data_IF_442371251287
#
_entry.id   IF_442371251287
#
_cell.length_a   1.000
_cell.length_b   1.000
_cell.length_c   1.000
_cell.angle_alpha   90.00
_cell.angle_beta   90.00
_cell.angle_gamma   90.00
#
_symmetry.space_group_name_H-M   'P 1'
#
loop_
_entity.id
_entity.type
_entity.pdbx_description
1 polymer ?
2 non-polymer ?
3 water ?
#
# COMPACT_ATOMS: atom_id res chain seq x y z
N UNK A 17 23.72 19.36 -1.61
CA UNK A 17 23.03 18.07 -1.86
C UNK A 17 21.92 17.79 -0.83
N UNK A 18 20.76 18.45 -1.00
CA UNK A 18 19.63 18.26 -0.08
C UNK A 18 19.02 16.86 -0.15
N UNK A 19 18.43 16.43 0.95
CA UNK A 19 17.81 15.12 1.01
C UNK A 19 16.40 15.23 1.60
N UNK A 20 15.60 14.19 1.39
CA UNK A 20 14.24 14.16 1.91
C UNK A 20 14.13 13.05 2.93
N UNK A 21 13.62 13.39 4.11
CA UNK A 21 13.42 12.39 5.15
C UNK A 21 11.97 11.97 4.98
N UNK A 22 11.75 10.67 4.79
CA UNK A 22 10.42 10.09 4.59
C UNK A 22 10.10 9.23 5.79
N UNK A 23 8.92 9.43 6.35
CA UNK A 23 8.50 8.70 7.54
C UNK A 23 7.16 7.99 7.40
N UNK A 24 7.05 6.84 8.07
CA UNK A 24 5.82 6.07 8.10
C UNK A 24 5.67 5.47 9.49
N UNK A 25 4.83 6.08 10.32
CA UNK A 25 4.58 5.60 11.67
C UNK A 25 3.43 4.63 11.76
N UNK A 26 3.73 3.41 12.18
CA UNK A 26 2.70 2.41 12.33
C UNK A 26 2.28 2.35 13.79
N UNK A 27 1.43 1.39 14.12
CA UNK A 27 0.95 1.24 15.48
C UNK A 27 2.07 0.80 16.43
N UNK A 28 3.07 0.13 15.89
CA UNK A 28 4.19 -0.34 16.70
C UNK A 28 5.56 -0.20 16.05
N UNK A 29 5.65 0.63 15.02
CA UNK A 29 6.93 0.83 14.32
C UNK A 29 7.02 2.17 13.58
N UNK A 30 8.24 2.53 13.22
CA UNK A 30 8.49 3.77 12.51
C UNK A 30 9.53 3.52 11.41
N UNK A 31 9.06 3.35 10.18
CA UNK A 31 9.98 3.12 9.07
C UNK A 31 10.42 4.47 8.49
N UNK A 32 11.67 4.56 8.08
CA UNK A 32 12.14 5.82 7.51
C UNK A 32 13.20 5.60 6.43
N UNK A 33 13.28 6.57 5.52
CA UNK A 33 14.24 6.52 4.43
C UNK A 33 14.71 7.94 4.15
N UNK A 34 15.96 8.08 3.74
CA UNK A 34 16.49 9.39 3.40
C UNK A 34 16.85 9.30 1.93
N UNK A 35 16.12 10.04 1.10
CA UNK A 35 16.37 10.01 -0.33
C UNK A 35 17.08 11.27 -0.79
N UNK A 36 17.99 11.12 -1.76
CA UNK A 36 18.72 12.24 -2.31
C UNK A 36 17.78 12.98 -3.25
N UNK A 37 17.61 14.28 -3.03
CA UNK A 37 16.73 15.07 -3.88
C UNK A 37 17.12 15.02 -5.34
N UNK A 38 18.42 14.97 -5.59
CA UNK A 38 18.95 14.93 -6.94
C UNK A 38 18.62 13.67 -7.73
N UNK A 39 18.81 12.52 -7.11
CA UNK A 39 18.57 11.25 -7.79
C UNK A 39 17.43 10.41 -7.22
N UNK A 40 16.86 10.87 -6.12
CA UNK A 40 15.78 10.15 -5.44
C UNK A 40 16.22 8.78 -4.94
N UNK A 41 17.53 8.59 -4.83
CA UNK A 41 18.09 7.33 -4.34
C UNK A 41 18.07 7.29 -2.82
N UNK A 42 18.02 6.08 -2.27
CA UNK A 42 18.03 5.92 -0.82
C UNK A 42 19.48 6.00 -0.35
N UNK A 43 19.73 6.88 0.62
CA UNK A 43 21.07 7.06 1.18
C UNK A 43 21.12 6.38 2.55
N UNK A 44 19.94 6.21 3.14
CA UNK A 44 19.84 5.59 4.45
C UNK A 44 18.39 5.15 4.66
N UNK A 45 18.22 4.09 5.43
CA UNK A 45 16.89 3.57 5.74
C UNK A 45 16.99 2.92 7.11
N UNK A 46 15.86 2.80 7.79
CA UNK A 46 15.87 2.19 9.10
C UNK A 46 14.48 1.85 9.59
N UNK A 47 14.38 1.48 10.87
CA UNK A 47 13.09 1.13 11.44
C UNK A 47 13.17 0.94 12.95
N UNK A 48 12.33 1.68 13.67
CA UNK A 48 12.27 1.60 15.12
C UNK A 48 11.06 0.72 15.45
N UNK A 49 11.31 -0.53 15.82
CA UNK A 49 10.24 -1.46 16.13
C UNK A 49 10.03 -1.66 17.63
N UNK A 50 8.94 -2.33 17.99
CA UNK A 50 8.64 -2.58 19.39
C UNK A 50 8.28 -1.30 20.10
N UNK A 51 7.57 -0.41 19.40
CA UNK A 51 7.16 0.87 19.95
C UNK A 51 6.15 0.76 21.09
N UNK A 52 6.29 1.65 22.07
CA UNK A 52 5.41 1.68 23.23
C UNK A 52 5.60 0.44 24.11
N UNK A 53 6.59 -0.37 23.75
CA UNK A 53 6.90 -1.60 24.48
C UNK A 53 8.10 -1.38 25.40
N UNK A 54 8.19 -2.20 26.44
CA UNK A 54 9.28 -2.11 27.40
C UNK A 54 10.63 -2.35 26.72
N UNK A 55 10.60 -2.81 25.48
CA UNK A 55 11.82 -3.09 24.73
C UNK A 55 11.71 -2.66 23.28
N UNK A 56 12.11 -1.43 22.99
CA UNK A 56 12.07 -0.90 21.63
C UNK A 56 13.50 -0.74 21.10
N UNK A 57 13.66 -0.87 19.79
CA UNK A 57 14.98 -0.75 19.19
C UNK A 57 14.98 -0.06 17.84
N UNK A 58 16.17 0.36 17.42
CA UNK A 58 16.37 1.07 16.15
C UNK A 58 17.47 0.40 15.33
N UNK A 59 17.11 -0.20 14.20
CA UNK A 59 18.08 -0.85 13.33
C UNK A 59 18.21 -0.11 12.01
N UNK A 60 19.41 0.40 11.74
CA UNK A 60 19.68 1.15 10.53
C UNK A 60 20.51 0.37 9.51
N UNK A 61 19.87 -0.01 8.40
CA UNK A 61 20.53 -0.76 7.33
C UNK A 61 21.01 -2.12 7.81
N UNK A 62 20.62 -2.49 9.02
CA UNK A 62 21.04 -3.77 9.57
C UNK A 62 21.95 -3.62 10.77
N UNK A 63 22.59 -2.46 10.88
CA UNK A 63 23.50 -2.17 12.00
C UNK A 63 22.84 -2.59 13.31
N UNK A 64 23.65 -3.17 14.19
CA UNK A 64 23.17 -3.65 15.48
C UNK A 64 22.08 -2.76 16.09
N UNK A 65 20.90 -3.34 16.36
CA UNK A 65 19.74 -2.63 16.94
C UNK A 65 20.08 -1.87 18.21
N UNK A 66 19.88 -0.56 18.21
CA UNK A 66 20.16 0.27 19.37
C UNK A 66 19.09 0.01 20.45
N UNK A 67 19.36 0.48 21.66
CA UNK A 67 18.44 0.28 22.77
C UNK A 67 17.52 1.48 22.97
N UNK A 68 16.34 1.43 22.36
CA UNK A 68 15.36 2.50 22.47
C UNK A 68 14.30 2.10 23.49
N UNK A 69 14.67 1.15 24.36
CA UNK A 69 13.76 0.65 25.39
C UNK A 69 13.01 1.76 26.12
N UNK A 70 11.70 1.57 26.27
CA UNK A 70 10.86 2.54 26.95
C UNK A 70 10.99 3.93 26.33
N UNK A 71 10.56 4.05 25.08
CA UNK A 71 10.61 5.34 24.39
C UNK A 71 9.37 5.52 23.52
N UNK A 72 8.82 6.73 23.51
CA UNK A 72 7.63 7.02 22.72
C UNK A 72 8.03 7.40 21.30
N UNK A 73 7.04 7.63 20.45
CA UNK A 73 7.28 7.97 19.06
C UNK A 73 8.26 9.13 18.85
N UNK A 74 8.22 10.13 19.72
CA UNK A 74 9.13 11.26 19.56
C UNK A 74 10.58 10.95 19.90
N UNK A 75 10.80 10.15 20.93
CA UNK A 75 12.16 9.78 21.32
C UNK A 75 12.76 8.90 20.24
N UNK A 76 11.95 7.97 19.75
CA UNK A 76 12.37 7.06 18.68
C UNK A 76 12.87 7.90 17.49
N UNK A 77 12.08 8.91 17.13
CA UNK A 77 12.44 9.79 16.02
C UNK A 77 13.60 10.71 16.42
N UNK A 78 13.75 10.93 17.73
CA UNK A 78 14.84 11.77 18.22
C UNK A 78 16.13 10.96 18.09
N UNK A 79 16.00 9.65 18.25
CA UNK A 79 17.15 8.75 18.12
C UNK A 79 17.54 8.68 16.66
N UNK A 80 16.54 8.58 15.79
CA UNK A 80 16.75 8.53 14.36
C UNK A 80 17.36 9.86 13.92
N UNK A 81 16.92 10.94 14.56
CA UNK A 81 17.42 12.28 14.26
C UNK A 81 18.89 12.41 14.62
N UNK A 82 19.30 11.71 15.70
CA UNK A 82 20.69 11.74 16.14
C UNK A 82 21.56 10.92 15.20
N UNK A 83 20.98 9.86 14.63
CA UNK A 83 21.69 9.00 13.70
C UNK A 83 21.94 9.72 12.38
N UNK A 84 21.14 10.75 12.10
CA UNK A 84 21.29 11.51 10.89
C UNK A 84 22.32 12.60 11.12
N UNK A 85 22.38 13.09 12.37
CA UNK A 85 23.32 14.13 12.74
C UNK A 85 24.71 13.51 12.89
N UNK A 86 24.74 12.28 13.39
CA UNK A 86 26.00 11.57 13.57
C UNK A 86 26.59 11.21 12.22
N UNK A 87 25.85 11.51 11.16
CA UNK A 87 26.29 11.23 9.80
C UNK A 87 26.20 12.48 8.95
N UNK A 88 26.20 13.63 9.62
CA UNK A 88 26.12 14.92 8.97
C UNK A 88 25.04 15.02 7.87
N UNK A 89 23.91 14.38 8.12
CA UNK A 89 22.78 14.39 7.20
C UNK A 89 21.76 15.44 7.65
N UNK A 90 21.75 15.71 8.95
CA UNK A 90 20.83 16.67 9.55
C UNK A 90 20.72 17.99 8.79
N UNK A 91 21.86 18.62 8.53
CA UNK A 91 21.88 19.90 7.84
C UNK A 91 21.43 19.92 6.39
N UNK A 92 21.32 18.75 5.77
CA UNK A 92 20.89 18.72 4.36
C UNK A 92 19.44 18.29 4.19
N UNK A 93 18.74 18.00 5.29
CA UNK A 93 17.35 17.60 5.22
C UNK A 93 16.51 18.83 4.87
N UNK A 94 16.06 18.92 3.62
CA UNK A 94 15.28 20.07 3.17
C UNK A 94 13.79 19.85 3.20
N UNK A 95 13.39 18.59 3.30
CA UNK A 95 11.97 18.25 3.30
C UNK A 95 11.69 16.97 4.07
N UNK A 96 10.51 16.89 4.65
CA UNK A 96 10.12 15.69 5.37
C UNK A 96 8.77 15.25 4.83
N UNK A 97 8.65 13.96 4.49
CA UNK A 97 7.42 13.43 3.96
C UNK A 97 6.79 12.43 4.91
N UNK A 98 5.54 12.65 5.28
CA UNK A 98 4.82 11.77 6.21
C UNK A 98 3.77 10.96 5.46
N UNK A 99 3.79 9.65 5.65
CA UNK A 99 2.81 8.79 5.02
C UNK A 99 1.61 8.73 5.94
N UNK A 100 0.44 9.10 5.43
CA UNK A 100 -0.79 9.08 6.22
C UNK A 100 -1.69 7.98 5.68
N UNK A 101 -2.18 7.15 6.59
CA UNK A 101 -3.05 6.03 6.22
C UNK A 101 -4.39 6.43 5.64
N UNK A 102 -5.07 7.37 6.30
CA UNK A 102 -6.40 7.77 5.87
C UNK A 102 -6.62 9.29 5.77
N UNK A 103 -7.11 9.73 4.60
CA UNK A 103 -7.38 11.15 4.41
C UNK A 103 -8.85 11.48 4.24
N UNK A 104 -9.72 10.49 4.40
CA UNK A 104 -11.15 10.73 4.23
C UNK A 104 -11.45 11.35 2.89
N UNK A 105 -12.42 12.27 2.86
CA UNK A 105 -12.78 12.97 1.63
C UNK A 105 -12.17 14.36 1.61
N UNK A 106 -11.39 14.68 2.64
CA UNK A 106 -10.77 15.99 2.75
C UNK A 106 -9.49 16.14 1.92
N UNK A 107 -8.77 15.05 1.72
CA UNK A 107 -7.53 15.15 0.95
C UNK A 107 -7.55 14.40 -0.37
N UNK A 108 -7.36 15.14 -1.46
CA UNK A 108 -7.35 14.57 -2.80
C UNK A 108 -5.94 14.58 -3.39
N UNK A 109 -5.01 15.20 -2.67
CA UNK A 109 -3.62 15.29 -3.10
C UNK A 109 -2.70 15.54 -1.89
N UNK A 110 -1.40 15.38 -2.09
CA UNK A 110 -0.43 15.61 -1.03
C UNK A 110 -0.41 17.10 -0.69
N UNK A 111 -0.20 17.43 0.57
CA UNK A 111 -0.19 18.83 0.98
C UNK A 111 0.94 19.19 1.93
N UNK A 112 1.24 20.48 2.00
CA UNK A 112 2.26 21.00 2.90
C UNK A 112 1.56 20.99 4.25
N UNK A 113 2.22 20.47 5.27
CA UNK A 113 1.61 20.38 6.59
C UNK A 113 1.60 21.71 7.36
N UNK A 114 0.40 22.08 7.83
CA UNK A 114 0.19 23.30 8.61
C UNK A 114 -0.76 22.91 9.74
N UNK A 115 -1.16 23.88 10.57
CA UNK A 115 -2.09 23.58 11.66
C UNK A 115 -3.43 23.09 11.12
N UNK A 116 -3.88 23.67 10.01
CA UNK A 116 -5.15 23.26 9.41
C UNK A 116 -5.10 21.80 8.98
N UNK A 117 -4.00 21.41 8.34
CA UNK A 117 -3.85 20.03 7.88
C UNK A 117 -3.89 19.08 9.08
N UNK A 118 -3.17 19.42 10.14
CA UNK A 118 -3.18 18.57 11.33
C UNK A 118 -4.60 18.42 11.85
N UNK A 119 -5.33 19.54 11.95
CA UNK A 119 -6.71 19.51 12.41
C UNK A 119 -7.53 18.58 11.52
N UNK A 120 -7.41 18.76 10.21
CA UNK A 120 -8.15 17.95 9.27
C UNK A 120 -7.82 16.47 9.42
N UNK A 121 -6.54 16.16 9.55
CA UNK A 121 -6.15 14.77 9.72
C UNK A 121 -6.81 14.17 10.97
N UNK A 122 -6.93 14.97 12.04
CA UNK A 122 -7.56 14.48 13.26
C UNK A 122 -9.05 14.22 13.00
N UNK A 123 -9.67 15.08 12.19
CA UNK A 123 -11.08 14.94 11.87
C UNK A 123 -11.42 13.60 11.22
N UNK A 124 -10.57 13.17 10.28
CA UNK A 124 -10.79 11.92 9.57
C UNK A 124 -10.23 10.69 10.28
N UNK A 125 -9.39 10.92 11.29
CA UNK A 125 -8.77 9.84 12.03
C UNK A 125 -9.74 8.78 12.57
N UNK A 126 -10.96 9.18 12.95
CA UNK A 126 -11.90 8.18 13.46
C UNK A 126 -12.13 7.07 12.42
N UNK A 127 -11.81 7.37 11.16
CA UNK A 127 -11.98 6.42 10.07
C UNK A 127 -10.85 5.38 10.02
N UNK A 128 -9.74 5.68 10.67
CA UNK A 128 -8.59 4.76 10.72
C UNK A 128 -7.87 4.90 12.05
N UNK A 129 -8.55 4.55 13.15
CA UNK A 129 -8.04 4.62 14.53
C UNK A 129 -6.68 3.97 14.77
N UNK A 130 -6.51 2.75 14.24
CA UNK A 130 -5.28 1.99 14.43
C UNK A 130 -4.09 2.43 13.57
N UNK A 131 -4.24 3.52 12.82
CA UNK A 131 -3.13 3.97 11.98
C UNK A 131 -2.91 5.46 11.99
N UNK A 132 -3.98 6.22 11.82
CA UNK A 132 -3.91 7.67 11.77
C UNK A 132 -3.32 8.36 13.00
N UNK A 133 -3.67 7.89 14.19
CA UNK A 133 -3.13 8.50 15.39
C UNK A 133 -1.63 8.30 15.49
N UNK A 134 -1.15 7.18 14.99
CA UNK A 134 0.28 6.92 15.01
C UNK A 134 0.94 7.86 13.99
N UNK A 135 0.23 8.11 12.89
CA UNK A 135 0.73 9.00 11.83
C UNK A 135 0.88 10.40 12.42
N UNK A 136 -0.11 10.81 13.20
CA UNK A 136 -0.11 12.13 13.83
C UNK A 136 1.01 12.22 14.87
N UNK A 137 1.25 11.13 15.60
CA UNK A 137 2.31 11.14 16.59
C UNK A 137 3.61 11.44 15.85
N UNK A 138 3.77 10.80 14.69
CA UNK A 138 4.97 11.02 13.88
C UNK A 138 5.09 12.47 13.44
N UNK A 139 3.97 13.07 13.04
CA UNK A 139 3.98 14.46 12.61
C UNK A 139 4.41 15.39 13.75
N UNK A 140 3.81 15.21 14.93
CA UNK A 140 4.18 16.05 16.07
C UNK A 140 5.65 15.94 16.41
N UNK A 141 6.18 14.71 16.39
CA UNK A 141 7.58 14.48 16.68
C UNK A 141 8.47 15.19 15.65
N UNK A 142 8.21 14.95 14.37
CA UNK A 142 9.00 15.55 13.30
C UNK A 142 8.94 17.08 13.34
N UNK A 143 7.78 17.62 13.68
CA UNK A 143 7.60 19.07 13.76
C UNK A 143 8.44 19.64 14.88
N UNK A 144 8.55 18.89 15.97
CA UNK A 144 9.34 19.30 17.12
C UNK A 144 10.83 19.29 16.79
N UNK A 145 11.28 18.21 16.15
CA UNK A 145 12.69 18.02 15.81
C UNK A 145 13.23 18.75 14.58
N UNK A 146 12.34 19.17 13.67
CA UNK A 146 12.78 19.87 12.47
C UNK A 146 11.84 21.05 12.17
N UNK A 147 11.77 22.01 13.11
CA UNK A 147 10.93 23.22 13.02
C UNK A 147 11.11 24.03 11.75
N UNK A 148 12.35 24.23 11.33
CA UNK A 148 12.61 25.02 10.13
C UNK A 148 12.53 24.21 8.84
N UNK A 149 12.01 22.99 8.91
CA UNK A 149 11.92 22.16 7.71
C UNK A 149 10.50 22.00 7.20
N UNK A 150 10.30 22.28 5.92
CA UNK A 150 8.98 22.13 5.32
C UNK A 150 8.60 20.66 5.40
N UNK A 151 7.36 20.40 5.78
CA UNK A 151 6.89 19.03 5.90
C UNK A 151 5.61 18.79 5.11
N UNK A 152 5.56 17.62 4.47
CA UNK A 152 4.44 17.23 3.63
C UNK A 152 3.70 15.95 4.09
N UNK A 153 2.41 15.90 3.79
CA UNK A 153 1.59 14.75 4.15
C UNK A 153 1.10 14.09 2.86
N UNK A 154 1.36 12.79 2.75
CA UNK A 154 0.96 12.01 1.59
C UNK A 154 -0.05 10.95 2.06
N UNK A 155 -1.28 11.04 1.58
CA UNK A 155 -2.32 10.12 1.98
C UNK A 155 -2.49 8.91 1.08
N UNK A 156 -2.59 7.74 1.72
CA UNK A 156 -2.75 6.47 1.04
C UNK A 156 -4.09 6.35 0.33
N UNK A 157 -5.00 7.24 0.68
CA UNK A 157 -6.36 7.26 0.11
C UNK A 157 -6.63 8.33 -0.95
N UNK A 158 -5.83 9.39 -0.97
CA UNK A 158 -6.09 10.48 -1.90
C UNK A 158 -6.22 10.12 -3.38
N UNK A 159 -5.39 9.22 -3.87
CA UNK A 159 -5.45 8.83 -5.29
C UNK A 159 -6.83 8.28 -5.68
N UNK A 160 -7.52 7.64 -4.75
CA UNK A 160 -8.83 7.08 -5.04
C UNK A 160 -10.01 8.05 -4.89
N UNK A 161 -9.72 9.32 -4.60
CA UNK A 161 -10.79 10.30 -4.43
C UNK A 161 -11.47 10.68 -5.74
N UNK A 162 -10.96 10.18 -6.85
CA UNK A 162 -11.55 10.47 -8.15
C UNK A 162 -12.69 9.49 -8.47
N UNK A 163 -12.88 8.49 -7.60
CA UNK A 163 -13.94 7.49 -7.79
C UNK A 163 -15.31 8.13 -7.80
N UNK A 164 -16.17 7.67 -8.71
CA UNK A 164 -17.53 8.19 -8.80
C UNK A 164 -18.36 7.56 -7.69
N UNK A 165 -19.49 8.20 -7.33
CA UNK A 165 -20.38 7.70 -6.28
C UNK A 165 -20.78 6.24 -6.47
N UNK A 166 -21.12 5.90 -7.72
CA UNK A 166 -21.55 4.55 -8.07
C UNK A 166 -20.45 3.55 -7.75
N UNK A 167 -19.22 4.04 -7.68
CA UNK A 167 -18.09 3.15 -7.39
C UNK A 167 -17.63 3.16 -5.93
N UNK A 168 -18.02 4.17 -5.16
CA UNK A 168 -17.58 4.20 -3.76
C UNK A 168 -18.68 3.98 -2.75
N UNK A 169 -19.93 4.05 -3.19
CA UNK A 169 -21.04 3.84 -2.28
C UNK A 169 -21.26 2.34 -1.97
N UNK A 170 -21.70 2.08 -0.74
CA UNK A 170 -22.03 0.72 -0.33
C UNK A 170 -23.56 0.67 -0.41
N UNK A 171 -24.11 -0.54 -0.49
CA UNK A 171 -25.56 -0.68 -0.57
C UNK A 171 -26.24 -0.58 0.78
N UNK A 172 -25.74 0.31 1.64
CA UNK A 172 -26.30 0.51 2.96
C UNK A 172 -27.22 1.72 2.97
N UNK A 173 -28.00 1.90 4.05
CA UNK A 173 -28.89 3.06 4.12
C UNK A 173 -28.05 4.33 3.90
N UNK A 174 -28.58 5.25 3.10
CA UNK A 174 -27.90 6.50 2.79
C UNK A 174 -27.32 7.24 4.00
N UNK A 175 -28.02 7.16 5.13
CA UNK A 175 -27.58 7.84 6.35
C UNK A 175 -26.15 7.45 6.75
N UNK A 176 -25.83 6.16 6.67
CA UNK A 176 -24.50 5.69 7.03
C UNK A 176 -23.43 6.42 6.23
N UNK A 177 -23.77 6.80 5.00
CA UNK A 177 -22.82 7.51 4.16
C UNK A 177 -22.76 9.01 4.48
N UNK A 178 -23.90 9.68 4.43
CA UNK A 178 -23.96 11.12 4.66
C UNK A 178 -23.61 11.62 6.06
N UNK A 179 -23.99 10.88 7.11
CA UNK A 179 -23.69 11.33 8.46
C UNK A 179 -22.56 10.59 9.17
N UNK A 180 -22.19 9.41 8.68
CA UNK A 180 -21.11 8.64 9.30
C UNK A 180 -19.86 8.51 8.41
N UNK A 181 -20.00 8.83 7.13
CA UNK A 181 -18.88 8.75 6.22
C UNK A 181 -18.52 7.34 5.74
N UNK A 182 -19.48 6.41 5.81
CA UNK A 182 -19.25 5.05 5.36
C UNK A 182 -19.29 4.97 3.84
N UNK A 183 -18.14 4.66 3.24
CA UNK A 183 -18.01 4.54 1.79
C UNK A 183 -16.65 3.92 1.48
N UNK A 184 -16.46 3.49 0.24
CA UNK A 184 -15.18 2.92 -0.15
C UNK A 184 -14.16 4.05 -0.24
N UNK A 185 -12.96 3.79 0.25
CA UNK A 185 -11.88 4.77 0.21
C UNK A 185 -10.74 4.19 -0.61
N UNK A 186 -10.33 2.96 -0.28
CA UNK A 186 -9.25 2.33 -1.00
C UNK A 186 -7.92 2.75 -0.42
N UNK A 187 -6.89 1.93 -0.62
CA UNK A 187 -5.57 2.22 -0.09
C UNK A 187 -4.49 1.86 -1.11
N UNK A 188 -3.22 1.91 -0.70
CA UNK A 188 -2.12 1.64 -1.61
C UNK A 188 -2.14 2.75 -2.67
N UNK A 189 -2.83 3.85 -2.33
CA UNK A 189 -2.94 4.98 -3.25
C UNK A 189 -1.63 5.49 -3.84
N UNK A 190 -0.63 5.64 -2.98
CA UNK A 190 0.66 6.14 -3.42
C UNK A 190 1.33 5.16 -4.38
N UNK A 191 1.17 3.86 -4.10
CA UNK A 191 1.77 2.84 -4.96
C UNK A 191 1.05 2.84 -6.31
N UNK A 192 -0.28 2.76 -6.27
CA UNK A 192 -1.08 2.75 -7.50
C UNK A 192 -0.83 4.00 -8.35
N UNK A 193 -0.66 5.14 -7.69
CA UNK A 193 -0.38 6.40 -8.38
C UNK A 193 1.01 6.33 -9.03
N UNK A 194 2.01 5.99 -8.22
CA UNK A 194 3.37 5.89 -8.69
C UNK A 194 3.53 4.87 -9.83
N UNK A 195 3.03 3.66 -9.60
CA UNK A 195 3.14 2.61 -10.59
C UNK A 195 2.45 2.94 -11.92
N UNK A 196 1.27 3.55 -11.85
CA UNK A 196 0.57 3.89 -13.08
C UNK A 196 1.31 4.99 -13.84
N UNK A 197 1.98 5.91 -13.14
CA UNK A 197 2.72 6.96 -13.84
C UNK A 197 3.85 6.26 -14.60
N UNK A 198 4.52 5.33 -13.93
CA UNK A 198 5.62 4.60 -14.54
C UNK A 198 5.17 3.79 -15.75
N UNK A 199 3.93 3.30 -15.69
CA UNK A 199 3.35 2.49 -16.75
C UNK A 199 3.17 3.25 -18.07
N UNK A 200 2.79 4.52 -17.99
CA UNK A 200 2.58 5.31 -19.19
C UNK A 200 3.91 5.39 -19.95
N UNK A 201 5.01 5.44 -19.20
CA UNK A 201 6.34 5.49 -19.79
C UNK A 201 6.69 4.14 -20.42
N UNK A 202 6.76 3.12 -19.55
CA UNK A 202 7.10 1.76 -19.97
C UNK A 202 6.27 1.25 -21.13
N UNK A 203 4.96 1.45 -21.08
CA UNK A 203 4.06 0.98 -22.13
C UNK A 203 3.85 2.00 -23.27
N UNK A 204 4.48 3.17 -23.15
CA UNK A 204 4.35 4.22 -24.15
C UNK A 204 2.88 4.50 -24.40
N UNK A 205 2.15 4.79 -23.34
CA UNK A 205 0.73 5.10 -23.42
C UNK A 205 0.49 6.57 -23.19
N UNK A 206 -0.60 7.08 -23.75
CA UNK A 206 -0.97 8.47 -23.54
C UNK A 206 -1.85 8.45 -22.30
N UNK A 207 -1.37 9.04 -21.20
CA UNK A 207 -2.10 9.08 -19.96
C UNK A 207 -3.57 9.46 -20.14
N UNK A 208 -3.81 10.50 -20.95
CA UNK A 208 -5.15 11.01 -21.21
C UNK A 208 -6.09 10.06 -21.94
N UNK A 209 -5.54 9.04 -22.58
CA UNK A 209 -6.37 8.07 -23.28
C UNK A 209 -5.81 6.68 -22.98
N UNK A 210 -6.08 6.19 -21.77
CA UNK A 210 -5.54 4.91 -21.36
C UNK A 210 -6.39 4.15 -20.33
N UNK A 211 -6.18 2.83 -20.29
CA UNK A 211 -6.89 1.98 -19.36
C UNK A 211 -5.89 1.02 -18.73
N UNK A 212 -5.70 1.13 -17.42
CA UNK A 212 -4.76 0.25 -16.74
C UNK A 212 -5.38 -0.41 -15.52
N UNK A 213 -4.83 -1.57 -15.16
CA UNK A 213 -5.25 -2.25 -13.97
C UNK A 213 -3.94 -2.50 -13.26
N UNK A 214 -3.83 -2.02 -12.03
CA UNK A 214 -2.62 -2.25 -11.27
C UNK A 214 -2.98 -3.22 -10.16
N UNK A 215 -2.14 -4.24 -10.00
CA UNK A 215 -2.36 -5.23 -8.95
C UNK A 215 -1.25 -5.07 -7.96
N UNK A 216 -1.52 -4.36 -6.88
CA UNK A 216 -0.52 -4.18 -5.84
C UNK A 216 -0.63 -5.41 -4.96
N UNK A 217 0.35 -6.31 -5.05
CA UNK A 217 0.32 -7.54 -4.26
C UNK A 217 1.45 -7.63 -3.27
N UNK A 218 1.13 -7.36 -2.01
CA UNK A 218 2.09 -7.44 -0.92
C UNK A 218 1.42 -8.23 0.21
N UNK A 219 1.82 -8.02 1.46
CA UNK A 219 1.17 -8.75 2.54
C UNK A 219 -0.23 -8.14 2.65
N UNK A 220 -0.33 -6.92 2.11
CA UNK A 220 -1.59 -6.19 2.03
C UNK A 220 -1.76 -6.17 0.52
N UNK A 221 -2.96 -6.43 0.00
CA UNK A 221 -3.13 -6.46 -1.44
C UNK A 221 -4.40 -5.78 -1.97
N UNK A 222 -4.27 -5.05 -3.08
CA UNK A 222 -5.42 -4.37 -3.66
C UNK A 222 -5.25 -4.14 -5.15
N UNK A 223 -6.38 -4.02 -5.84
CA UNK A 223 -6.42 -3.77 -7.28
C UNK A 223 -6.93 -2.34 -7.49
N UNK A 224 -6.51 -1.73 -8.60
CA UNK A 224 -6.95 -0.37 -8.93
C UNK A 224 -7.10 -0.16 -10.42
N UNK A 225 -8.24 0.38 -10.82
CA UNK A 225 -8.49 0.66 -12.22
C UNK A 225 -8.15 2.14 -12.47
N UNK A 226 -7.20 2.39 -13.36
CA UNK A 226 -6.81 3.76 -13.68
C UNK A 226 -7.24 4.07 -15.11
N UNK A 227 -8.24 4.93 -15.24
CA UNK A 227 -8.76 5.33 -16.54
C UNK A 227 -8.28 6.75 -16.84
N UNK A 228 -7.56 6.91 -17.94
CA UNK A 228 -7.02 8.21 -18.33
C UNK A 228 -6.28 8.91 -17.20
N UNK A 229 -5.46 8.15 -16.48
CA UNK A 229 -4.68 8.71 -15.39
C UNK A 229 -5.35 8.82 -14.04
N UNK A 230 -6.66 8.53 -13.98
CA UNK A 230 -7.41 8.61 -12.72
C UNK A 230 -7.94 7.28 -12.20
N UNK A 231 -7.88 7.12 -10.88
CA UNK A 231 -8.40 5.92 -10.25
C UNK A 231 -9.91 5.95 -10.35
N UNK A 232 -10.51 4.90 -10.92
CA UNK A 232 -11.96 4.83 -11.07
C UNK A 232 -12.58 3.64 -10.32
N UNK A 233 -11.73 2.78 -9.76
CA UNK A 233 -12.21 1.64 -8.97
C UNK A 233 -11.00 1.06 -8.25
N UNK A 234 -11.22 0.59 -7.03
CA UNK A 234 -10.15 0.01 -6.24
C UNK A 234 -10.79 -1.09 -5.37
N UNK A 235 -10.03 -2.11 -4.99
CA UNK A 235 -10.60 -3.24 -4.25
C UNK A 235 -10.81 -3.12 -2.75
N UNK A 236 -9.94 -2.40 -2.06
CA UNK A 236 -10.14 -2.25 -0.62
C UNK A 236 -11.35 -1.34 -0.44
N UNK A 237 -11.90 -1.29 0.77
CA UNK A 237 -13.08 -0.47 0.97
C UNK A 237 -12.87 0.67 1.93
N UNK A 238 -13.75 0.76 2.93
CA UNK A 238 -13.63 1.81 3.93
C UNK A 238 -12.39 1.47 4.75
N UNK A 239 -12.09 0.18 4.81
CA UNK A 239 -10.93 -0.32 5.54
C UNK A 239 -10.14 -1.22 4.58
N UNK A 240 -8.89 -1.53 4.96
CA UNK A 240 -8.00 -2.38 4.14
C UNK A 240 -8.43 -3.85 4.12
N UNK A 241 -9.54 -4.16 4.78
CA UNK A 241 -9.99 -5.54 4.85
C UNK A 241 -10.83 -6.05 3.66
N UNK A 242 -11.38 -5.14 2.87
CA UNK A 242 -12.19 -5.56 1.73
C UNK A 242 -11.39 -5.83 0.46
N UNK A 243 -11.96 -6.66 -0.41
CA UNK A 243 -11.32 -7.00 -1.67
C UNK A 243 -10.62 -8.34 -1.70
N UNK A 244 -9.38 -8.30 -2.16
CA UNK A 244 -8.55 -9.49 -2.28
C UNK A 244 -8.30 -10.16 -0.94
N UNK A 245 -8.06 -11.47 -1.00
CA UNK A 245 -7.72 -12.23 0.20
C UNK A 245 -6.23 -11.91 0.31
N UNK A 246 -5.71 -11.74 1.52
CA UNK A 246 -4.32 -11.38 1.68
C UNK A 246 -3.54 -12.33 2.59
N UNK A 247 -2.39 -11.85 3.10
CA UNK A 247 -1.56 -12.67 3.96
C UNK A 247 -2.30 -13.21 5.16
N UNK A 248 -2.90 -12.31 5.93
CA UNK A 248 -3.65 -12.71 7.11
C UNK A 248 -5.06 -12.12 7.08
N UNK A 249 -5.35 -11.30 6.07
CA UNK A 249 -6.68 -10.70 5.96
C UNK A 249 -7.53 -11.56 5.03
N UNK A 250 -8.82 -11.67 5.36
CA UNK A 250 -9.76 -12.48 4.59
C UNK A 250 -10.14 -11.98 3.20
N UNK A 251 -10.27 -10.67 3.05
CA UNK A 251 -10.71 -10.12 1.78
C UNK A 251 -12.23 -10.19 1.82
N UNK A 252 -12.87 -10.09 0.66
CA UNK A 252 -14.33 -10.14 0.60
C UNK A 252 -14.87 -11.32 1.39
N UNK A 253 -15.94 -11.10 2.14
CA UNK A 253 -16.56 -12.16 2.92
C UNK A 253 -18.04 -11.84 3.18
N UNK A 254 -18.88 -12.81 2.80
CA UNK A 254 -20.34 -12.76 2.97
C UNK A 254 -20.67 -12.29 4.39
N UNK A 255 -21.39 -11.18 4.52
CA UNK A 255 -21.73 -10.70 5.86
C UNK A 255 -22.68 -11.67 6.56
N UNK A 256 -23.54 -12.32 5.78
CA UNK A 256 -24.47 -13.27 6.35
C UNK A 256 -23.69 -14.41 6.96
N UNK A 257 -22.57 -14.76 6.32
CA UNK A 257 -21.71 -15.85 6.80
C UNK A 257 -21.06 -15.43 8.11
N UNK A 258 -20.60 -14.18 8.17
CA UNK A 258 -19.98 -13.67 9.36
C UNK A 258 -20.99 -13.66 10.49
N UNK A 259 -22.23 -13.34 10.16
CA UNK A 259 -23.32 -13.30 11.14
C UNK A 259 -23.61 -14.72 11.64
N UNK A 260 -23.67 -15.66 10.71
CA UNK A 260 -23.94 -17.07 11.01
C UNK A 260 -22.85 -17.59 11.93
N UNK A 261 -21.60 -17.30 11.58
CA UNK A 261 -20.46 -17.75 12.37
C UNK A 261 -20.55 -17.21 13.79
N UNK A 262 -21.08 -16.00 13.95
CA UNK A 262 -21.21 -15.40 15.27
C UNK A 262 -22.19 -16.17 16.17
N UNK A 263 -23.35 -16.50 15.61
CA UNK A 263 -24.38 -17.23 16.35
C UNK A 263 -23.97 -18.67 16.65
N UNK A 264 -23.06 -19.22 15.85
CA UNK A 264 -22.61 -20.60 16.04
C UNK A 264 -21.48 -20.81 17.04
N UNK A 265 -20.53 -19.88 17.05
CA UNK A 265 -19.40 -19.98 17.97
C UNK A 265 -19.53 -19.02 19.14
N UNK A 266 -20.60 -18.25 19.15
CA UNK A 266 -20.81 -17.30 20.22
C UNK A 266 -19.68 -16.29 20.33
N UNK A 267 -19.23 -15.78 19.19
CA UNK A 267 -18.16 -14.79 19.16
C UNK A 267 -18.73 -13.40 18.92
N UNK A 268 -17.98 -12.38 19.30
CA UNK A 268 -18.42 -11.00 19.10
C UNK A 268 -17.81 -10.48 17.82
N UNK A 269 -18.03 -9.20 17.51
CA UNK A 269 -17.47 -8.61 16.30
C UNK A 269 -15.97 -8.36 16.46
N UNK A 270 -15.54 -8.11 17.70
CA UNK A 270 -14.12 -7.87 17.97
C UNK A 270 -13.39 -9.20 17.78
N UNK A 271 -14.04 -10.29 18.18
CA UNK A 271 -13.46 -11.62 18.04
C UNK A 271 -13.27 -11.86 16.54
N UNK A 272 -14.35 -11.66 15.79
CA UNK A 272 -14.35 -11.85 14.35
C UNK A 272 -13.45 -10.83 13.66
N UNK A 273 -13.37 -9.63 14.22
CA UNK A 273 -12.52 -8.58 13.65
C UNK A 273 -11.09 -9.08 13.68
N UNK A 274 -10.72 -9.74 14.78
CA UNK A 274 -9.38 -10.27 14.97
C UNK A 274 -9.11 -11.38 13.97
N UNK A 275 -10.00 -12.36 13.94
CA UNK A 275 -9.88 -13.50 13.05
C UNK A 275 -9.67 -13.09 11.60
N UNK A 276 -10.52 -12.19 11.13
CA UNK A 276 -10.48 -11.71 9.75
C UNK A 276 -9.25 -10.87 9.38
N UNK A 277 -8.62 -10.30 10.38
CA UNK A 277 -7.43 -9.46 10.18
C UNK A 277 -6.10 -10.14 10.47
N UNK A 278 -6.10 -11.05 11.44
CA UNK A 278 -4.87 -11.71 11.86
C UNK A 278 -4.71 -13.19 11.54
N UNK A 279 -5.80 -13.95 11.59
CA UNK A 279 -5.73 -15.39 11.36
C UNK A 279 -6.35 -15.90 10.06
N UNK A 280 -6.65 -15.00 9.14
CA UNK A 280 -7.28 -15.41 7.89
C UNK A 280 -6.38 -15.35 6.66
N UNK A 281 -7.01 -15.27 5.48
CA UNK A 281 -6.27 -15.20 4.25
C UNK A 281 -5.38 -16.42 3.99
N UNK A 282 -4.17 -16.17 3.53
CA UNK A 282 -3.23 -17.24 3.23
C UNK A 282 -2.96 -18.10 4.47
N UNK A 283 -2.72 -17.44 5.59
CA UNK A 283 -2.46 -18.14 6.84
C UNK A 283 -3.66 -19.02 7.23
N UNK A 284 -4.84 -18.43 7.24
CA UNK A 284 -6.04 -19.15 7.60
C UNK A 284 -6.34 -20.39 6.78
N UNK A 285 -6.22 -20.29 5.45
CA UNK A 285 -6.50 -21.45 4.62
C UNK A 285 -5.40 -22.49 4.69
N UNK A 286 -4.15 -22.06 4.57
CA UNK A 286 -3.02 -23.00 4.61
C UNK A 286 -2.76 -23.55 6.00
N UNK A 287 -3.09 -22.78 7.02
CA UNK A 287 -2.85 -23.21 8.39
C UNK A 287 -1.36 -23.47 8.52
N UNK A 288 -0.58 -22.76 7.71
CA UNK A 288 0.86 -22.92 7.68
C UNK A 288 1.61 -21.59 7.79
N UNK A 289 1.41 -20.71 6.82
CA UNK A 289 2.09 -19.41 6.85
C UNK A 289 1.38 -18.34 6.03
N UNK A 290 1.70 -17.08 6.29
CA UNK A 290 1.11 -15.98 5.54
C UNK A 290 2.09 -15.62 4.43
N UNK A 291 3.30 -16.12 4.56
CA UNK A 291 4.36 -15.86 3.60
C UNK A 291 4.21 -16.74 2.35
N UNK A 292 4.13 -16.09 1.19
CA UNK A 292 3.98 -16.80 -0.07
C UNK A 292 5.12 -17.77 -0.34
N UNK A 293 6.36 -17.32 -0.12
CA UNK A 293 7.53 -18.15 -0.35
C UNK A 293 7.41 -19.49 0.38
N UNK A 294 7.00 -19.44 1.65
CA UNK A 294 6.83 -20.65 2.43
C UNK A 294 5.75 -21.53 1.80
N UNK A 295 4.64 -20.91 1.42
CA UNK A 295 3.53 -21.63 0.81
C UNK A 295 3.88 -22.25 -0.55
N UNK A 296 4.64 -21.53 -1.37
CA UNK A 296 5.02 -22.04 -2.68
C UNK A 296 5.86 -23.30 -2.50
N UNK A 297 6.75 -23.30 -1.51
CA UNK A 297 7.58 -24.47 -1.26
C UNK A 297 6.70 -25.57 -0.70
N UNK A 298 5.78 -25.22 0.19
CA UNK A 298 4.87 -26.20 0.79
C UNK A 298 4.11 -26.94 -0.31
N UNK A 299 3.61 -26.19 -1.29
CA UNK A 299 2.87 -26.76 -2.42
C UNK A 299 3.78 -27.72 -3.17
N UNK A 300 4.99 -27.25 -3.48
CA UNK A 300 5.97 -28.05 -4.19
C UNK A 300 6.18 -29.38 -3.46
N UNK A 301 6.19 -29.32 -2.13
CA UNK A 301 6.38 -30.51 -1.30
C UNK A 301 5.12 -31.35 -1.13
N UNK A 302 4.06 -31.00 -1.83
CA UNK A 302 2.82 -31.76 -1.75
C UNK A 302 1.75 -31.31 -0.77
N UNK A 303 1.97 -30.18 -0.11
CA UNK A 303 0.99 -29.66 0.86
C UNK A 303 -0.28 -29.19 0.14
N UNK A 304 -1.39 -29.89 0.38
CA UNK A 304 -2.67 -29.57 -0.28
C UNK A 304 -3.29 -28.24 0.14
N UNK A 305 -3.30 -27.97 1.45
CA UNK A 305 -3.88 -26.73 1.95
C UNK A 305 -3.10 -25.49 1.50
N UNK A 306 -1.80 -25.64 1.30
CA UNK A 306 -0.98 -24.52 0.86
C UNK A 306 -1.33 -24.24 -0.60
N UNK A 307 -1.62 -25.30 -1.34
CA UNK A 307 -1.98 -25.21 -2.74
C UNK A 307 -3.35 -24.54 -2.87
N UNK A 308 -4.28 -24.89 -1.97
CA UNK A 308 -5.62 -24.32 -1.99
C UNK A 308 -5.58 -22.84 -1.64
N UNK A 309 -4.73 -22.48 -0.69
CA UNK A 309 -4.58 -21.08 -0.28
C UNK A 309 -4.11 -20.25 -1.48
N UNK A 310 -3.06 -20.74 -2.15
CA UNK A 310 -2.52 -20.05 -3.31
C UNK A 310 -3.52 -19.97 -4.46
N UNK A 311 -4.18 -21.10 -4.74
CA UNK A 311 -5.17 -21.15 -5.82
C UNK A 311 -6.31 -20.18 -5.56
N UNK A 312 -6.74 -20.12 -4.31
CA UNK A 312 -7.82 -19.24 -3.91
C UNK A 312 -7.37 -17.79 -4.06
N UNK A 313 -6.14 -17.52 -3.58
CA UNK A 313 -5.51 -16.22 -3.64
C UNK A 313 -5.48 -15.74 -5.11
N UNK A 314 -5.05 -16.63 -6.01
CA UNK A 314 -4.98 -16.34 -7.44
C UNK A 314 -6.36 -16.16 -8.04
N UNK A 315 -7.30 -17.03 -7.66
CA UNK A 315 -8.64 -16.94 -8.19
C UNK A 315 -9.27 -15.58 -7.89
N UNK A 316 -9.15 -15.13 -6.63
CA UNK A 316 -9.72 -13.84 -6.24
C UNK A 316 -9.06 -12.64 -6.90
N UNK A 317 -7.76 -12.73 -7.14
CA UNK A 317 -7.02 -11.67 -7.80
C UNK A 317 -7.51 -11.53 -9.25
N UNK A 318 -7.65 -12.66 -9.95
CA UNK A 318 -8.09 -12.67 -11.34
C UNK A 318 -9.49 -12.07 -11.45
N UNK A 319 -10.34 -12.47 -10.52
CA UNK A 319 -11.74 -12.02 -10.47
C UNK A 319 -11.82 -10.49 -10.34
N UNK A 320 -11.09 -9.93 -9.38
CA UNK A 320 -11.10 -8.49 -9.18
C UNK A 320 -10.42 -7.73 -10.32
N UNK A 321 -9.36 -8.30 -10.88
CA UNK A 321 -8.69 -7.64 -11.98
C UNK A 321 -9.70 -7.49 -13.13
N UNK A 322 -10.43 -8.57 -13.42
CA UNK A 322 -11.42 -8.54 -14.49
C UNK A 322 -12.57 -7.61 -14.13
N UNK A 323 -13.02 -7.71 -12.88
CA UNK A 323 -14.11 -6.87 -12.42
C UNK A 323 -13.76 -5.39 -12.54
N UNK A 324 -12.57 -5.03 -12.11
CA UNK A 324 -12.13 -3.64 -12.18
C UNK A 324 -11.98 -3.14 -13.63
N UNK A 325 -11.67 -4.05 -14.56
CA UNK A 325 -11.52 -3.67 -15.96
C UNK A 325 -12.81 -3.12 -16.53
N UNK A 326 -13.92 -3.46 -15.89
CA UNK A 326 -15.23 -2.99 -16.34
C UNK A 326 -15.36 -1.47 -16.23
N UNK A 327 -14.51 -0.86 -15.41
CA UNK A 327 -14.55 0.60 -15.24
C UNK A 327 -13.67 1.32 -16.26
N UNK A 328 -13.07 0.55 -17.18
CA UNK A 328 -12.24 1.13 -18.21
C UNK A 328 -13.00 1.11 -19.53
N UNK A 329 -12.72 2.08 -20.39
CA UNK A 329 -13.37 2.11 -21.70
C UNK A 329 -12.56 1.16 -22.59
N UNK A 330 -11.27 1.02 -22.29
CA UNK A 330 -10.35 0.16 -23.03
C UNK A 330 -9.26 -0.36 -22.08
N UNK A 331 -8.90 -1.64 -22.22
CA UNK A 331 -7.87 -2.24 -21.39
C UNK A 331 -6.51 -2.28 -22.12
N UNK A 332 -5.59 -1.41 -21.71
CA UNK A 332 -4.28 -1.37 -22.36
C UNK A 332 -3.25 -2.20 -21.62
N UNK A 333 -3.31 -2.21 -20.30
CA UNK A 333 -2.33 -2.99 -19.57
C UNK A 333 -2.69 -3.43 -18.17
N UNK A 334 -1.97 -4.46 -17.71
CA UNK A 334 -2.14 -4.98 -16.38
C UNK A 334 -0.73 -4.95 -15.80
N UNK A 335 -0.58 -4.24 -14.69
CA UNK A 335 0.71 -4.08 -14.06
C UNK A 335 0.73 -4.75 -12.70
N UNK A 336 1.79 -5.51 -12.45
CA UNK A 336 1.97 -6.21 -11.19
C UNK A 336 3.02 -5.47 -10.38
N UNK A 337 2.77 -5.31 -9.09
CA UNK A 337 3.72 -4.62 -8.24
C UNK A 337 3.59 -5.07 -6.79
N UNK A 338 4.52 -4.64 -5.94
CA UNK A 338 4.50 -5.04 -4.54
C UNK A 338 5.42 -6.23 -4.34
N UNK A 339 5.71 -6.57 -3.09
CA UNK A 339 6.59 -7.70 -2.80
C UNK A 339 6.21 -8.98 -3.56
N UNK A 340 4.93 -9.29 -3.60
CA UNK A 340 4.47 -10.49 -4.30
C UNK A 340 4.41 -10.29 -5.82
N UNK A 341 3.84 -9.18 -6.26
CA UNK A 341 3.73 -8.92 -7.69
C UNK A 341 5.07 -8.74 -8.39
N UNK A 342 6.05 -8.29 -7.64
CA UNK A 342 7.38 -8.06 -8.20
C UNK A 342 8.27 -9.31 -8.22
N UNK A 343 8.08 -10.18 -7.23
CA UNK A 343 8.90 -11.37 -7.11
C UNK A 343 8.28 -12.73 -7.35
N UNK A 344 6.95 -12.83 -7.36
CA UNK A 344 6.33 -14.14 -7.56
C UNK A 344 6.09 -14.52 -9.01
N UNK A 345 6.99 -15.34 -9.55
CA UNK A 345 6.89 -15.80 -10.93
C UNK A 345 5.63 -16.64 -11.15
N UNK A 346 5.36 -17.55 -10.22
CA UNK A 346 4.19 -18.43 -10.31
C UNK A 346 2.86 -17.71 -10.18
N UNK A 347 2.70 -16.89 -9.14
CA UNK A 347 1.45 -16.16 -8.94
C UNK A 347 1.13 -15.31 -10.17
N UNK A 348 2.10 -14.58 -10.70
CA UNK A 348 1.84 -13.77 -11.88
C UNK A 348 1.33 -14.66 -13.02
N UNK A 349 2.05 -15.76 -13.26
CA UNK A 349 1.68 -16.70 -14.31
C UNK A 349 0.25 -17.23 -14.12
N UNK A 350 -0.05 -17.72 -12.93
CA UNK A 350 -1.37 -18.27 -12.63
C UNK A 350 -2.48 -17.23 -12.81
N UNK A 351 -2.24 -16.01 -12.34
CA UNK A 351 -3.23 -14.96 -12.47
C UNK A 351 -3.49 -14.69 -13.94
N UNK A 352 -2.40 -14.54 -14.68
CA UNK A 352 -2.50 -14.26 -16.10
C UNK A 352 -3.15 -15.38 -16.89
N UNK A 353 -2.86 -16.63 -16.54
CA UNK A 353 -3.47 -17.74 -17.26
C UNK A 353 -4.95 -17.82 -16.90
N UNK A 354 -5.29 -17.25 -15.74
CA UNK A 354 -6.68 -17.23 -15.28
C UNK A 354 -7.43 -16.07 -15.96
N UNK A 355 -6.75 -15.38 -16.87
CA UNK A 355 -7.36 -14.24 -17.54
C UNK A 355 -7.27 -14.37 -19.06
N UNK A 356 -7.21 -15.62 -19.52
CA UNK A 356 -7.15 -15.86 -20.94
C UNK A 356 -8.38 -15.28 -21.63
N UNK A 357 -9.47 -15.18 -20.89
CA UNK A 357 -10.70 -14.64 -21.45
C UNK A 357 -10.49 -13.21 -21.96
N UNK A 358 -9.51 -12.51 -21.41
CA UNK A 358 -9.23 -11.14 -21.85
C UNK A 358 -8.23 -11.12 -23.00
N UNK A 359 -7.79 -12.31 -23.42
CA UNK A 359 -6.85 -12.40 -24.52
C UNK A 359 -5.41 -12.13 -24.13
N UNK A 360 -5.05 -12.41 -22.89
CA UNK A 360 -3.69 -12.19 -22.42
C UNK A 360 -2.78 -13.33 -22.84
N UNK A 361 -1.56 -12.99 -23.23
CA UNK A 361 -0.57 -13.99 -23.64
C UNK A 361 0.72 -13.72 -22.86
N UNK A 362 1.17 -14.72 -22.11
CA UNK A 362 2.36 -14.57 -21.31
C UNK A 362 3.64 -15.02 -22.01
N UNK A 363 4.74 -14.30 -21.77
CA UNK A 363 6.03 -14.67 -22.33
C UNK A 363 6.72 -15.22 -21.09
N UNK A 364 6.66 -16.54 -20.91
CA UNK A 364 7.23 -17.19 -19.74
C UNK A 364 8.69 -16.87 -19.47
N UNK A 365 9.50 -16.80 -20.52
CA UNK A 365 10.91 -16.49 -20.31
C UNK A 365 11.05 -15.09 -19.72
N UNK A 366 10.21 -14.15 -20.17
CA UNK A 366 10.26 -12.80 -19.65
C UNK A 366 9.70 -12.75 -18.23
N UNK A 367 8.69 -13.58 -17.98
CA UNK A 367 8.08 -13.61 -16.66
C UNK A 367 8.98 -14.28 -15.63
N UNK A 368 9.94 -15.08 -16.10
CA UNK A 368 10.85 -15.78 -15.20
C UNK A 368 11.93 -14.86 -14.61
N UNK A 369 12.26 -13.78 -15.31
CA UNK A 369 13.28 -12.84 -14.84
C UNK A 369 13.05 -12.33 -13.41
N UNK A 370 14.10 -12.35 -12.57
CA UNK A 370 14.00 -11.89 -11.18
C UNK A 370 13.80 -10.37 -11.15
N UNK A 371 13.34 -9.84 -10.02
CA UNK A 371 13.03 -8.42 -9.90
C UNK A 371 14.19 -7.47 -10.17
N UNK A 372 15.41 -7.98 -10.21
CA UNK A 372 16.57 -7.16 -10.49
C UNK A 372 16.45 -6.56 -11.89
N UNK A 373 15.58 -7.14 -12.72
CA UNK A 373 15.39 -6.62 -14.08
C UNK A 373 14.46 -5.40 -14.14
N UNK A 374 14.02 -4.94 -12.98
CA UNK A 374 13.16 -3.77 -12.87
C UNK A 374 11.89 -3.71 -13.69
N UNK A 375 11.56 -2.50 -14.15
CA UNK A 375 10.37 -2.30 -14.95
C UNK A 375 10.53 -3.13 -16.22
N UNK A 376 9.65 -4.11 -16.38
CA UNK A 376 9.74 -5.03 -17.51
C UNK A 376 8.39 -5.53 -17.98
N UNK A 377 8.30 -5.79 -19.28
CA UNK A 377 7.08 -6.32 -19.88
C UNK A 377 7.19 -7.85 -19.87
N UNK A 378 6.13 -8.53 -19.46
CA UNK A 378 6.14 -9.98 -19.37
C UNK A 378 5.15 -10.70 -20.29
N UNK A 379 4.48 -9.95 -21.14
CA UNK A 379 3.52 -10.55 -22.06
C UNK A 379 4.14 -10.66 -23.44
N UNK A 380 3.67 -11.63 -24.22
CA UNK A 380 4.16 -11.84 -25.57
C UNK A 380 3.44 -10.87 -26.50
N UNK A 381 3.85 -10.83 -27.76
CA UNK A 381 3.24 -9.92 -28.74
C UNK A 381 1.76 -10.16 -29.06
N UNK A 382 1.38 -11.43 -29.34
CA UNK A 382 -0.02 -11.73 -29.66
C UNK A 382 -1.01 -11.27 -28.58
N UNK A 383 -0.49 -10.99 -27.38
CA UNK A 383 -1.31 -10.55 -26.27
C UNK A 383 -2.14 -9.32 -26.63
N UNK A 384 -3.44 -9.38 -26.35
CA UNK A 384 -4.34 -8.26 -26.62
C UNK A 384 -4.05 -7.15 -25.62
N UNK A 385 -3.62 -7.55 -24.43
CA UNK A 385 -3.30 -6.61 -23.37
C UNK A 385 -1.84 -6.77 -22.93
N UNK A 386 -1.14 -5.66 -22.73
CA UNK A 386 0.24 -5.71 -22.30
C UNK A 386 0.29 -5.98 -20.81
N UNK A 387 1.19 -6.88 -20.41
CA UNK A 387 1.36 -7.21 -19.00
C UNK A 387 2.78 -6.83 -18.62
N UNK A 388 2.95 -6.27 -17.43
CA UNK A 388 4.27 -5.87 -17.00
C UNK A 388 4.41 -5.88 -15.49
N UNK A 389 5.65 -5.84 -15.04
CA UNK A 389 5.95 -5.78 -13.62
C UNK A 389 6.66 -4.46 -13.46
N UNK A 390 6.19 -3.64 -12.52
CA UNK A 390 6.82 -2.36 -12.27
C UNK A 390 7.00 -2.26 -10.76
N UNK A 391 8.26 -2.35 -10.31
CA UNK A 391 8.53 -2.26 -8.87
C UNK A 391 7.96 -0.94 -8.35
N UNK A 392 7.31 -0.99 -7.21
CA UNK A 392 6.75 0.22 -6.65
C UNK A 392 7.82 0.91 -5.79
N UNK A 393 7.67 2.22 -5.61
CA UNK A 393 8.62 2.99 -4.81
C UNK A 393 7.81 4.12 -4.19
N UNK A 394 7.16 3.82 -3.07
CA UNK A 394 6.33 4.81 -2.40
C UNK A 394 7.15 5.92 -1.77
N UNK A 395 8.35 5.59 -1.32
CA UNK A 395 9.24 6.58 -0.72
C UNK A 395 9.62 7.61 -1.79
N UNK A 396 9.87 7.13 -2.99
CA UNK A 396 10.24 8.02 -4.09
C UNK A 396 9.07 8.89 -4.49
N UNK A 397 7.88 8.30 -4.54
CA UNK A 397 6.68 9.04 -4.91
C UNK A 397 6.45 10.17 -3.88
N UNK A 398 6.61 9.84 -2.61
CA UNK A 398 6.44 10.82 -1.52
C UNK A 398 7.46 11.95 -1.64
N UNK A 399 8.70 11.60 -1.98
CA UNK A 399 9.77 12.57 -2.12
C UNK A 399 9.47 13.49 -3.30
N UNK A 400 9.00 12.91 -4.41
CA UNK A 400 8.67 13.70 -5.59
C UNK A 400 7.57 14.72 -5.26
N UNK A 401 6.61 14.33 -4.43
CA UNK A 401 5.54 15.25 -4.05
C UNK A 401 6.13 16.34 -3.19
N UNK A 402 6.99 15.95 -2.25
CA UNK A 402 7.62 16.89 -1.36
C UNK A 402 8.47 17.89 -2.15
N UNK A 403 9.26 17.37 -3.09
CA UNK A 403 10.10 18.24 -3.90
C UNK A 403 9.26 19.26 -4.67
N UNK A 404 8.15 18.81 -5.24
CA UNK A 404 7.27 19.69 -5.98
C UNK A 404 6.73 20.77 -5.04
N UNK A 405 6.23 20.33 -3.89
CA UNK A 405 5.67 21.24 -2.89
C UNK A 405 6.75 22.13 -2.27
N UNK A 406 8.01 21.75 -2.45
CA UNK A 406 9.09 22.55 -1.89
C UNK A 406 9.27 23.88 -2.57
N UNK A 407 8.62 24.06 -3.72
CA UNK A 407 8.71 25.30 -4.50
C UNK A 407 7.55 26.27 -4.20
N UNK A 408 6.64 25.84 -3.33
CA UNK A 408 5.48 26.65 -2.97
C UNK A 408 5.76 27.76 -1.95
N UNK A 409 4.94 28.82 -2.01
CA UNK A 409 5.05 29.95 -1.09
C UNK A 409 3.84 29.87 -0.15
N UNK A 410 4.01 29.15 0.96
CA UNK A 410 2.93 28.96 1.94
C UNK A 410 2.86 30.09 2.98
X LIG B 1 5.80 -4.09 -0.87
X LIG B 1 5.09 -3.43 -2.10
X LIG B 1 7.35 -4.65 -1.05
X LIG B 1 5.76 -3.02 0.32
X LIG B 1 5.35 -6.58 0.85
X LIG B 1 4.43 -6.11 2.06
X LIG B 1 6.85 -6.54 1.22
X LIG B 1 5.10 -5.62 -0.46
X LIG B 1 5.18 -8.18 0.40
X LIG B 1 5.43 -9.33 1.32
X LIG B 1 5.19 -10.56 0.52
X LIG B 1 5.78 -10.88 -0.81
X LIG B 1 5.44 -11.84 1.39
X LIG B 1 4.25 -12.77 1.41
X LIG B 1 6.56 -12.49 0.78
X LIG B 1 6.74 -13.89 1.16
X LIG B 1 6.29 -12.21 -0.67
X LIG B 1 7.55 -12.42 -1.40
X LIG B 1 8.77 -11.73 -1.29
X LIG B 1 9.64 -12.29 -2.17
X LIG B 1 9.01 -13.32 -2.83
X LIG B 1 9.34 -14.31 -3.87
X LIG B 1 10.65 -14.31 -4.42
X LIG B 1 8.36 -15.30 -4.33
X LIG B 1 7.04 -15.35 -3.82
X LIG B 1 6.73 -14.38 -2.81
X LIG B 1 7.65 -13.40 -2.32
#
# INVERSE_FOLDING_TARGET
MRGSHHHHHHGMASNEFPVVLVINCGSSSIKFSVLDVATCDVLMAGIADGMNTENAFLSINGDKPINLAHSNYEDALKAIAFELEKRDLTDSVALIGHRIAHGGELFTQSVIITDEIIDNIRRVSPLAPLHNYANLSGIDAARHLFPAVRQVAVFDTSFHQTLAPEAYLYGLPWEYFSSLGVRRYGFHGTSHRYVSRRAYELLDLDEKDSGLIVAHLGNGASICAVRNGQSVDTSMGMTPLEGLMMGTRSGDVDFGAMAWIAKETGQTLSDLERVVNKESGLLGISGLSSDLRVLEKAWHEGHERARLAIKTFVHRIARHIAGHAASLHRLDGIIFTGGIGENSVLIRQLVIEHLGVLGLTLDVEMNKQPNSHGERIISANPSQVICAVIPTNEEKMIALDAIHLGNVKAPVEFA
ADP PB O1B O2B O3B PA O1A O2A O3A O5' C5' C4' O4' C3' O3' C2' O2' C1' N9 C8 N7 C5 C6 N6 N1 C2 N3 C4
#
